data_IF_627083643064
#
_entry.id   IF_627083643064
#
_cell.length_a   1.000
_cell.length_b   1.000
_cell.length_c   1.000
_cell.angle_alpha   90.00
_cell.angle_beta   90.00
_cell.angle_gamma   90.00
#
_symmetry.space_group_name_H-M   'P 1'
#
loop_
_entity.id
_entity.type
_entity.pdbx_description
1 polymer ?
#
# COMPACT_ATOMS: atom_id res chain seq x y z
N UNK A 1 -34.74 18.38 -12.51
CA UNK A 1 -34.56 18.23 -10.90
C UNK A 1 -35.87 18.39 -10.41
N UNK A 2 -37.23 18.80 -10.95
CA UNK A 2 -38.57 18.80 -10.31
C UNK A 2 -38.98 17.23 -9.31
N UNK A 3 -38.12 16.73 -9.25
CA UNK A 3 -38.38 15.18 -8.34
C UNK A 3 -37.54 14.96 -7.10
N UNK A 4 -36.56 16.07 -7.03
CA UNK A 4 -35.81 15.78 -5.93
C UNK A 4 -36.09 15.95 -4.50
N UNK A 5 -37.34 17.01 -4.24
CA UNK A 5 -37.94 17.19 -3.45
C UNK A 5 -38.69 15.88 -2.51
N UNK A 6 -39.34 14.93 -3.13
CA UNK A 6 -39.97 14.23 -3.57
C UNK A 6 -39.11 12.92 -2.73
N UNK A 7 -38.22 12.62 -3.77
CA UNK A 7 -36.83 11.64 -2.96
C UNK A 7 -36.35 12.19 -1.73
N UNK A 8 -36.17 13.35 -1.31
CA UNK A 8 -35.87 13.69 0.36
C UNK A 8 -37.35 13.47 1.38
N UNK A 9 -37.91 13.82 1.21
CA UNK A 9 -39.15 13.91 1.48
C UNK A 9 -39.28 12.07 1.83
N UNK A 10 -39.05 11.21 1.14
CA UNK A 10 -39.07 9.82 1.13
C UNK A 10 -37.59 9.45 2.26
N UNK A 11 -36.82 9.85 1.74
CA UNK A 11 -35.51 9.77 3.01
C UNK A 11 -35.70 10.17 4.48
N UNK A 12 -36.36 11.56 4.71
CA UNK A 12 -36.97 11.76 5.71
C UNK A 12 -38.10 11.13 6.57
N UNK A 13 -38.98 10.10 6.21
CA UNK A 13 -39.81 9.65 6.97
C UNK A 13 -39.55 8.53 7.63
N UNK A 14 -38.77 8.37 7.40
CA UNK A 14 -37.88 6.68 8.63
C UNK A 14 -36.93 7.10 9.15
N UNK A 15 -36.11 8.11 9.33
CA UNK A 15 -34.80 8.56 10.18
C UNK A 15 -34.45 7.55 10.21
N UNK A 16 -34.05 6.79 11.25
CA UNK A 16 -33.33 5.72 12.19
C UNK A 16 -33.34 4.83 10.93
N UNK A 17 -33.97 4.19 10.22
CA UNK A 17 -33.36 3.44 9.10
C UNK A 17 -32.77 3.88 8.00
N UNK A 18 -33.10 5.08 7.59
CA UNK A 18 -32.22 5.89 6.45
C UNK A 18 -30.69 5.67 7.45
N UNK A 19 -30.76 6.59 8.70
CA UNK A 19 -29.47 6.77 9.47
C UNK A 19 -28.59 5.63 9.42
N UNK A 20 -29.23 4.93 10.00
CA UNK A 20 -28.54 3.01 9.67
C UNK A 20 -28.00 2.65 8.43
N UNK A 21 -28.61 2.59 7.52
CA UNK A 21 -28.54 1.89 6.03
C UNK A 21 -26.92 3.02 5.95
N UNK A 22 -27.18 4.39 5.95
CA UNK A 22 -26.10 5.66 5.48
C UNK A 22 -25.05 5.24 6.27
N UNK A 23 -25.52 5.04 7.54
CA UNK A 23 -23.83 4.49 8.66
C UNK A 23 -23.23 3.25 7.91
N UNK A 24 -24.22 2.15 8.02
CA UNK A 24 -23.46 1.17 7.29
C UNK A 24 -22.75 1.02 5.84
N UNK A 25 -23.28 2.00 5.47
CA UNK A 25 -22.68 2.05 3.97
C UNK A 25 -21.41 3.13 3.88
N UNK A 26 -21.42 4.09 5.13
CA UNK A 26 -20.34 4.87 5.49
C UNK A 26 -19.19 4.35 5.86
N UNK A 27 -19.45 3.40 6.91
CA UNK A 27 -18.39 2.51 7.23
C UNK A 27 -17.98 1.34 6.73
N UNK A 28 -18.46 0.91 5.49
CA UNK A 28 -17.86 -0.02 5.07
C UNK A 28 -17.21 0.65 4.01
N UNK A 29 -17.65 1.82 3.05
CA UNK A 29 -16.64 2.57 2.13
C UNK A 29 -15.29 2.98 2.45
N UNK A 30 -15.43 3.49 4.53
CA UNK A 30 -14.29 3.72 5.51
C UNK A 30 -13.24 2.96 5.19
N UNK A 31 -13.69 1.62 5.76
CA UNK A 31 -13.36 0.25 5.53
C UNK A 31 -12.66 -0.08 4.47
N UNK A 32 -13.28 0.06 3.32
CA UNK A 32 -12.80 -0.20 1.72
C UNK A 32 -11.47 0.60 1.31
N UNK A 33 -11.70 1.94 1.88
CA UNK A 33 -10.46 2.56 1.81
C UNK A 33 -9.02 2.25 2.74
N UNK A 34 -9.69 2.31 3.97
CA UNK A 34 -8.50 1.54 4.92
C UNK A 34 -7.57 0.35 4.47
N UNK A 35 -8.60 -0.61 3.87
CA UNK A 35 -7.85 -2.26 3.52
C UNK A 35 -7.69 -1.51 1.81
N UNK A 36 -7.82 -0.40 0.98
CA UNK A 36 -6.98 -0.01 -0.20
C UNK A 36 -5.56 0.62 0.39
N UNK A 37 -6.07 1.79 1.46
CA UNK A 37 -4.58 1.89 2.06
C UNK A 37 -3.04 1.31 2.40
N UNK A 38 -4.01 0.06 2.70
CA UNK A 38 -2.97 -1.30 3.80
C UNK A 38 -2.65 -2.21 2.76
N UNK A 39 -3.00 -2.29 1.54
CA UNK A 39 -2.92 -3.00 0.12
C UNK A 39 -1.53 -2.41 -0.19
N UNK A 40 -1.96 -0.67 -0.29
CA UNK A 40 -0.84 -0.31 -0.98
C UNK A 40 0.53 -0.20 -0.01
N UNK A 41 0.13 0.16 0.95
CA UNK A 41 1.60 0.08 2.01
C UNK A 41 2.53 -1.17 2.23
N UNK A 42 1.54 -2.37 1.88
CA UNK A 42 2.05 -3.86 2.02
C UNK A 42 2.81 -3.93 0.49
N UNK A 43 2.59 -3.20 -0.63
CA UNK A 43 2.62 -3.34 -1.94
C UNK A 43 3.47 -2.50 -2.70
N UNK A 44 3.79 -1.34 -1.49
CA UNK A 44 4.60 -0.15 -1.90
C UNK A 44 5.90 -0.28 -2.19
N UNK A 45 6.72 -0.81 -2.07
CA UNK A 45 8.13 -1.39 -1.98
C UNK A 45 7.72 -1.89 -4.30
N UNK A 46 6.48 -2.40 -4.91
CA UNK A 46 6.84 -2.36 -6.00
C UNK A 46 6.39 -1.47 -7.29
N UNK A 47 5.93 0.36 -6.19
CA UNK A 47 5.46 1.23 -7.48
C UNK A 47 6.46 2.27 -7.08
N UNK A 48 7.82 2.29 -6.92
CA UNK A 48 8.84 2.81 -6.18
C UNK A 48 10.07 1.90 -7.35
N UNK A 49 10.07 0.77 -7.16
CA UNK A 49 11.19 0.07 -8.25
C UNK A 49 11.67 0.75 -9.46
N UNK A 50 12.60 1.19 -9.22
CA UNK A 50 12.97 1.79 -10.89
C UNK A 50 12.89 0.68 -11.87
N UNK A 51 13.14 0.91 -13.20
CA UNK A 51 12.38 0.55 -14.02
C UNK A 51 13.54 -0.04 -14.89
N UNK A 52 14.60 1.01 -14.52
CA UNK A 52 16.28 0.39 -14.68
C UNK A 52 16.99 0.01 -14.17
N UNK A 53 16.52 -0.68 -12.82
CA UNK A 53 17.40 -1.63 -12.12
C UNK A 53 16.94 -3.11 -11.97
N UNK A 54 17.96 -3.91 -11.88
CA UNK A 54 18.13 -5.26 -11.43
C UNK A 54 18.46 -5.34 -10.32
N UNK A 55 17.67 -7.26 -9.19
CA UNK A 55 18.72 -6.63 -8.84
C UNK A 55 18.77 -8.55 -8.40
N UNK A 56 20.21 -8.86 -8.22
CA UNK A 56 21.29 -9.92 -8.21
C UNK A 56 21.20 -10.44 -7.11
N UNK A 57 20.79 -11.75 -6.76
CA UNK A 57 20.83 -12.44 -5.31
C UNK A 57 20.95 -13.76 -5.34
N UNK A 58 21.26 -14.44 -4.57
CA UNK A 58 21.69 -15.71 -4.78
C UNK A 58 20.47 -16.49 -4.97
N UNK A 59 20.94 -17.71 -5.96
CA UNK A 59 19.55 -18.33 -7.05
C UNK A 59 19.03 -19.28 -6.05
N UNK A 60 19.58 -19.54 -5.11
CA UNK A 60 18.69 -20.65 -3.92
C UNK A 60 17.82 -19.98 -2.77
N UNK A 61 18.41 -18.65 -2.37
CA UNK A 61 17.88 -18.28 -1.12
C UNK A 61 18.66 -16.72 -1.14
N UNK A 62 17.20 -15.80 -0.96
CA UNK A 62 17.81 -14.02 -0.22
C UNK A 62 18.70 -13.91 0.46
N UNK A 63 19.01 -15.76 1.26
CA UNK A 63 19.92 -15.38 3.09
C UNK A 63 20.80 -15.66 2.63
N UNK A 64 20.90 -16.58 1.58
CA UNK A 64 22.52 -16.92 0.94
C UNK A 64 23.26 -15.34 0.36
N UNK A 65 24.54 -15.69 0.77
CA UNK A 65 25.40 -14.50 0.59
C UNK A 65 25.60 -14.37 -0.97
N UNK A 66 26.38 -13.33 -1.96
CA UNK A 66 27.44 -13.13 -2.98
C UNK A 66 29.07 -13.08 -2.60
N UNK A 67 29.55 -13.45 -3.00
CA UNK A 67 31.00 -13.17 -2.88
C UNK A 67 31.00 -11.27 -3.66
N UNK A 68 31.85 -10.66 -2.66
CA UNK A 68 31.59 -9.00 -2.65
C UNK A 68 32.55 -8.50 -4.36
N UNK A 69 33.18 -9.67 -4.63
CA UNK A 69 34.24 -9.84 -6.23
C UNK A 69 33.50 -9.85 -7.52
N UNK A 70 31.89 -10.13 -7.02
CA UNK A 70 31.04 -10.27 -8.42
C UNK A 70 30.71 -8.66 -8.70
N UNK A 71 30.78 -7.80 -8.34
CA UNK A 71 30.78 -6.50 -8.60
C UNK A 71 31.13 -6.31 -10.10
N UNK A 72 32.74 -6.62 -9.75
CA UNK A 72 33.55 -6.13 -11.07
C UNK A 72 32.94 -6.43 -12.23
N UNK A 73 32.60 -7.93 -12.10
CA UNK A 73 32.27 -8.89 -12.89
C UNK A 73 30.99 -8.35 -13.73
N UNK A 74 29.93 -8.44 -13.00
CA UNK A 74 28.74 -7.64 -12.96
C UNK A 74 28.71 -6.60 -14.16
N UNK A 75 30.23 -5.45 -13.22
CA UNK A 75 29.69 -3.98 -14.09
C UNK A 75 30.29 -3.56 -15.21
N UNK A 76 31.31 -5.34 -16.25
CA UNK A 76 31.96 -5.38 -17.02
C UNK A 76 30.87 -6.00 -17.99
N UNK A 77 29.72 -6.20 -17.99
CA UNK A 77 29.03 -6.72 -18.36
C UNK A 77 28.16 -5.99 -19.43
N UNK A 78 27.95 -6.21 -20.25
CA UNK A 78 27.49 -5.04 -21.72
C UNK A 78 26.04 -4.40 -21.31
N UNK A 79 25.56 -2.85 -21.37
CA UNK A 79 24.40 -3.02 -20.62
C UNK A 79 24.20 -2.07 -18.97
N UNK A 80 25.50 -2.57 -17.91
CA UNK A 80 25.12 -2.46 -17.29
C UNK A 80 25.93 -0.98 -16.66
N UNK A 81 25.27 -0.11 -16.27
CA UNK A 81 25.50 1.26 -16.03
C UNK A 81 26.04 1.44 -14.66
N UNK A 82 25.74 0.79 -13.67
CA UNK A 82 26.23 0.73 -12.49
C UNK A 82 26.01 -0.15 -11.63
N UNK A 83 26.30 -0.45 -10.36
CA UNK A 83 26.22 -1.59 -9.87
C UNK A 83 26.45 -1.34 -8.21
N UNK A 84 25.78 -1.69 -7.43
CA UNK A 84 26.50 -1.02 -5.72
C UNK A 84 25.83 -2.51 -5.16
N UNK A 85 25.86 -3.05 -3.83
CA UNK A 85 25.62 -4.04 -2.97
C UNK A 85 24.80 -3.44 -2.01
N UNK A 86 24.21 -4.38 -0.77
CA UNK A 86 23.50 -4.10 -0.43
C UNK A 86 23.53 -5.63 0.76
N UNK A 87 23.91 -5.36 2.52
CA UNK A 87 23.52 -6.89 3.07
C UNK A 87 22.12 -6.65 4.37
N UNK A 88 21.53 -7.72 4.09
CA UNK A 88 20.46 -7.58 5.08
C UNK A 88 21.28 -7.49 6.73
N UNK A 89 21.33 -6.69 7.91
CA UNK A 89 21.70 -6.18 8.70
C UNK A 89 21.35 -6.78 9.68
N UNK A 90 19.42 -6.54 10.11
CA UNK A 90 18.18 -7.31 11.04
C UNK A 90 18.95 -6.74 12.31
N UNK A 91 19.15 -5.69 12.59
CA UNK A 91 19.36 -4.66 14.15
C UNK A 91 18.51 -4.48 14.16
N UNK A 92 17.95 -4.62 15.69
CA UNK A 92 16.85 -4.66 16.67
C UNK A 92 17.47 -3.31 17.93
N UNK A 93 16.50 -2.00 17.82
CA UNK A 93 16.47 -1.11 18.83
C UNK A 93 16.51 -1.81 19.88
N UNK A 94 17.03 -2.04 21.29
CA UNK A 94 16.26 -2.27 22.44
C UNK A 94 15.41 -3.25 22.22
N UNK A 95 14.08 -3.11 22.07
CA UNK A 95 13.28 -4.23 22.07
C UNK A 95 12.80 -5.15 20.51
N UNK A 96 13.02 -6.12 20.87
CA UNK A 96 12.37 -7.06 19.25
C UNK A 96 11.59 -6.10 18.86
N UNK A 97 10.50 -6.05 19.21
CA UNK A 97 9.13 -5.19 18.11
C UNK A 97 9.81 -3.34 17.40
N UNK A 98 10.71 -3.18 18.07
CA UNK A 98 11.24 -1.83 17.21
C UNK A 98 12.18 -2.60 16.24
N UNK A 99 12.03 -3.17 15.48
CA UNK A 99 11.73 -3.75 13.90
C UNK A 99 11.86 -2.32 13.07
N UNK A 100 13.13 -2.42 12.04
CA UNK A 100 13.03 -1.44 11.24
C UNK A 100 14.01 -2.06 10.03
N UNK A 101 14.12 -2.50 8.82
CA UNK A 101 14.91 -2.36 7.93
C UNK A 101 16.27 -1.67 8.26
N UNK A 102 17.41 -2.13 8.13
CA UNK A 102 19.01 -1.61 7.96
C UNK A 102 20.06 -2.74 7.45
N UNK A 103 20.42 -1.58 6.78
CA UNK A 103 21.47 -2.51 6.02
C UNK A 103 23.19 -1.72 5.51
N UNK A 104 23.92 -1.96 5.57
CA UNK A 104 25.19 -1.70 5.39
C UNK A 104 25.60 -1.50 3.48
N UNK A 105 25.88 -0.50 3.46
CA UNK A 105 25.96 0.15 1.51
C UNK A 105 27.34 0.74 0.96
N UNK A 106 27.85 0.84 0.44
CA UNK A 106 28.46 1.76 -0.43
C UNK A 106 28.01 3.24 -0.16
N UNK A 107 28.43 4.41 0.13
CA UNK A 107 27.41 5.39 0.45
C UNK A 107 27.52 5.94 -1.15
N UNK A 108 28.79 6.36 -1.79
CA UNK A 108 28.85 6.79 -2.70
C UNK A 108 27.93 6.31 -4.00
N UNK A 109 28.11 4.81 -3.87
CA UNK A 109 27.70 4.21 -4.76
C UNK A 109 25.72 3.90 -4.83
N UNK A 110 25.74 3.85 -3.45
CA UNK A 110 24.30 3.63 -3.11
C UNK A 110 23.35 4.97 -3.77
N UNK A 111 24.03 6.43 -3.06
CA UNK A 111 23.10 7.86 -3.01
C UNK A 111 23.19 7.86 -4.92
N UNK A 112 23.80 7.55 -5.53
CA UNK A 112 24.09 7.35 -7.02
C UNK A 112 22.93 6.21 -7.65
N UNK A 113 22.77 5.46 -7.44
CA UNK A 113 21.57 4.41 -7.36
C UNK A 113 20.30 4.26 -7.18
N UNK A 114 19.76 5.40 -6.00
CA UNK A 114 18.86 5.02 -5.81
C UNK A 114 18.28 7.40 -5.28
N UNK A 115 18.25 7.75 -6.05
CA UNK A 115 18.28 9.19 -6.56
C UNK A 115 16.51 9.69 -5.84
N UNK A 116 15.95 8.67 -5.24
CA UNK A 116 14.52 9.11 -4.91
C UNK A 116 14.99 9.25 -3.34
N UNK A 117 15.79 8.89 -2.72
CA UNK A 117 16.28 8.73 -1.52
C UNK A 117 17.17 10.68 -1.76
N UNK A 118 16.56 11.62 -0.88
CA UNK A 118 16.88 12.82 -0.69
C UNK A 118 17.72 13.09 0.56
N UNK A 119 19.24 13.58 0.60
CA UNK A 119 19.98 13.85 1.41
C UNK A 119 20.63 14.81 1.32
N UNK A 120 20.75 15.83 2.44
CA UNK A 120 21.12 17.22 2.23
C UNK A 120 22.59 17.05 2.30
N UNK A 121 23.43 18.14 1.09
CA UNK A 121 24.66 17.67 0.47
C UNK A 121 25.65 17.84 1.82
N UNK A 122 25.46 18.33 2.63
CA UNK A 122 25.93 18.71 4.48
C UNK A 122 26.32 17.46 5.01
N UNK A 123 25.06 16.63 5.15
CA UNK A 123 25.21 15.36 5.70
C UNK A 123 25.44 14.17 4.43
N UNK A 124 25.12 14.18 3.63
CA UNK A 124 25.71 13.83 2.36
C UNK A 124 27.33 13.43 2.65
N UNK A 125 28.23 14.57 2.94
CA UNK A 125 29.69 14.81 3.15
C UNK A 125 30.30 14.29 4.66
N UNK A 126 29.34 14.39 5.62
CA UNK A 126 29.61 13.66 6.73
C UNK A 126 29.59 12.15 6.98
N UNK A 127 28.67 11.76 6.39
CA UNK A 127 28.33 10.23 5.79
C UNK A 127 29.29 10.11 5.10
N UNK A 128 29.72 10.20 4.21
CA UNK A 128 30.67 9.70 3.21
C UNK A 128 32.29 9.74 4.37
N UNK A 129 32.67 10.66 4.91
CA UNK A 129 33.31 11.16 6.31
C UNK A 129 33.82 10.11 7.64
N UNK A 130 32.57 9.85 7.99
CA UNK A 130 32.03 9.44 9.20
C UNK A 130 32.41 7.21 8.96
N UNK A 131 33.10 6.93 9.56
CA UNK A 131 32.75 5.50 9.35
C UNK A 131 32.04 4.91 10.57
N UNK A 132 31.46 5.47 11.37
CA UNK A 132 30.28 4.54 11.91
C UNK A 132 29.52 5.38 11.99
N UNK A 133 29.09 6.56 10.77
CA UNK A 133 28.02 7.14 10.44
C UNK A 133 26.80 6.15 9.38
N UNK A 134 25.52 6.55 10.03
CA UNK A 134 24.73 5.89 9.31
C UNK A 134 23.29 7.25 9.12
N UNK A 135 22.84 7.20 8.14
CA UNK A 135 21.80 7.83 8.19
C UNK A 135 20.64 6.93 7.75
N UNK A 136 19.44 7.63 8.05
CA UNK A 136 18.33 6.97 8.98
C UNK A 136 16.65 8.08 7.74
N UNK A 137 16.05 7.15 7.69
CA UNK A 137 14.39 7.59 6.71
C UNK A 137 13.99 8.61 8.05
N UNK A 138 13.24 9.39 7.50
CA UNK A 138 12.85 10.41 7.89
C UNK A 138 11.25 9.81 8.89
N UNK A 139 10.52 8.65 9.03
CA UNK A 139 9.58 7.85 9.17
C UNK A 139 10.23 7.57 11.13
N UNK A 140 11.55 6.64 10.40
CA UNK A 140 12.33 5.62 12.16
C UNK A 140 12.67 7.08 12.65
N UNK A 141 13.64 8.45 11.75
CA UNK A 141 13.95 9.15 12.75
C UNK A 141 12.47 9.79 14.02
N UNK A 142 11.58 10.25 13.08
CA UNK A 142 9.97 10.47 14.18
C UNK A 142 9.80 9.35 14.85
N UNK A 143 9.76 8.34 14.86
CA UNK A 143 9.16 6.94 15.35
C UNK A 143 9.89 7.03 16.67
N UNK A 144 11.50 6.97 16.64
CA UNK A 144 12.50 6.64 17.99
C UNK A 144 12.87 7.97 18.13
N UNK A 145 12.44 9.18 17.58
CA UNK A 145 12.84 10.54 17.88
C UNK A 145 14.42 10.91 18.23
N UNK A 146 14.56 10.25 17.01
CA UNK A 146 16.57 10.52 16.78
C UNK A 146 16.72 11.79 16.21
N UNK A 147 17.96 12.50 16.26
CA UNK A 147 18.35 13.78 15.74
C UNK A 147 20.02 13.08 15.11
N UNK A 148 20.20 13.84 14.20
CA UNK A 148 21.59 14.23 13.74
C UNK A 148 22.39 14.62 14.82
N UNK A 149 23.32 13.73 14.69
CA UNK A 149 24.57 13.64 16.20
C UNK A 149 24.22 12.32 17.23
N UNK A 150 23.16 12.11 16.99
CA UNK A 150 22.81 10.85 18.24
C UNK A 150 23.38 9.35 17.78
N UNK A 151 24.06 8.98 19.17
CA UNK A 151 24.62 7.88 18.61
C UNK A 151 23.95 6.68 19.06
N UNK A 152 23.32 5.64 18.63
CA UNK A 152 22.47 4.79 18.41
C UNK A 152 23.05 3.35 18.82
N UNK A 153 22.80 2.41 19.92
CA UNK A 153 23.14 0.95 19.81
C UNK A 153 22.08 0.21 18.80
N UNK A 154 22.44 -0.74 18.18
CA UNK A 154 21.81 -1.77 17.32
C UNK A 154 22.19 -3.40 17.89
N UNK A 155 21.24 -4.08 18.29
CA UNK A 155 21.71 -5.60 18.33
C UNK A 155 21.68 -6.33 17.23
N UNK A 156 22.54 -7.19 16.68
CA UNK A 156 22.68 -7.87 15.68
C UNK A 156 22.10 -9.31 15.65
N UNK A 157 21.27 -9.75 15.75
CA UNK A 157 20.91 -11.51 16.12
C UNK A 157 21.77 -12.28 15.38
N UNK A 158 21.84 -11.79 13.64
CA UNK A 158 22.98 -12.46 12.66
C UNK A 158 24.34 -12.45 12.70
N UNK A 159 25.00 -10.41 12.97
CA UNK A 159 26.26 -10.69 12.62
C UNK A 159 27.20 -10.01 14.03
N UNK A 160 28.18 -11.08 14.71
CA UNK A 160 28.57 -10.74 15.47
C UNK A 160 29.83 -10.50 15.71
N UNK A 161 30.44 -9.48 16.30
CA UNK A 161 31.63 -8.78 16.55
C UNK A 161 32.40 -9.16 17.57
N UNK A 162 34.18 -9.39 17.29
CA UNK A 162 34.99 -9.93 17.82
C UNK A 162 34.59 -10.02 19.54
N UNK A 163 35.03 -11.27 20.31
CA UNK A 163 35.16 -11.39 21.26
C UNK A 163 33.47 -11.50 22.10
N UNK A 164 32.66 -11.99 20.72
CA UNK A 164 30.90 -12.47 21.06
C UNK A 164 30.50 -11.12 21.47
N UNK A 165 30.54 -9.86 20.98
CA UNK A 165 29.90 -8.92 20.97
C UNK A 165 28.61 -9.04 20.06
N UNK A 166 27.38 -8.64 19.83
CA UNK A 166 26.32 -8.29 19.54
C UNK A 166 25.67 -6.85 18.68
N UNK A 167 26.56 -6.39 20.21
CA UNK A 167 25.87 -4.92 19.97
C UNK A 167 26.53 -3.62 18.73
N UNK A 168 26.05 -3.33 18.18
CA UNK A 168 26.97 -2.02 16.59
C UNK A 168 26.03 -0.92 17.25
N UNK A 169 26.99 0.20 17.08
CA UNK A 169 27.24 1.46 17.74
C UNK A 169 27.11 1.87 16.27
N UNK A 170 26.11 3.13 16.06
CA UNK A 170 26.25 4.06 15.04
C UNK A 170 25.96 5.69 15.38
N UNK A 171 26.39 6.60 14.75
CA UNK A 171 26.50 7.92 15.35
C UNK A 171 25.46 8.42 13.52
N UNK A 172 24.39 8.66 13.69
CA UNK A 172 23.03 9.55 12.72
C UNK A 172 23.64 10.71 12.39
N UNK A 173 24.37 10.86 11.45
CA UNK A 173 24.53 11.83 10.53
C UNK A 173 23.81 12.12 9.40
N UNK A 174 22.84 12.04 9.06
CA UNK A 174 21.89 12.12 8.55
C UNK A 174 20.24 11.66 8.79
N UNK A 175 19.74 12.74 7.98
CA UNK A 175 18.16 11.77 8.24
C UNK A 175 17.59 12.39 6.71
N UNK A 176 17.20 11.12 5.59
CA UNK A 176 16.60 11.30 4.30
C UNK A 176 15.18 11.49 4.01
N UNK A 177 14.68 12.07 3.10
CA UNK A 177 13.59 11.99 2.86
C UNK A 177 13.07 11.32 1.32
N UNK A 178 12.17 10.95 1.17
CA UNK A 178 11.39 10.83 0.06
C UNK A 178 11.59 11.47 -0.87
N UNK A 179 11.65 11.61 -2.19
CA UNK A 179 10.95 12.58 -3.06
C UNK A 179 9.51 12.26 -3.36
N UNK A 180 9.34 11.34 -3.63
CA UNK A 180 7.28 11.02 -3.41
C UNK A 180 7.08 10.34 -2.31
N UNK A 181 5.82 11.15 -2.18
CA UNK A 181 5.31 10.83 -0.95
C UNK A 181 4.55 9.27 -1.59
N UNK A 182 5.21 8.88 -0.58
CA UNK A 182 4.95 6.90 -0.49
C UNK A 182 6.17 6.09 -0.34
N UNK A 183 7.58 6.93 -0.83
CA UNK A 183 8.65 6.52 -0.40
C UNK A 183 9.06 5.94 0.73
N UNK A 184 9.48 4.66 1.10
CA UNK A 184 9.92 4.44 2.39
C UNK A 184 11.15 5.00 3.04
N UNK A 185 10.51 5.77 3.83
CA UNK A 185 11.78 6.21 4.58
C UNK A 185 11.98 5.56 6.36
N UNK A 186 11.37 4.16 6.44
CA UNK A 186 11.48 3.65 7.76
C UNK A 186 12.69 3.30 7.78
N UNK A 187 13.86 3.03 6.98
CA UNK A 187 15.09 2.42 6.15
C UNK A 187 16.50 3.18 7.04
N UNK A 188 17.77 2.36 7.34
CA UNK A 188 18.47 2.54 7.73
C UNK A 188 20.06 2.30 6.92
N UNK A 189 20.53 3.08 6.49
CA UNK A 189 21.89 2.98 5.83
C UNK A 189 23.24 3.46 6.70
N UNK A 190 23.78 2.91 6.65
CA UNK A 190 25.01 2.52 7.15
C UNK A 190 26.33 1.94 6.67
N UNK A 191 27.59 2.30 6.48
CA UNK A 191 28.82 2.39 5.76
C UNK A 191 29.10 0.63 5.74
N UNK A 192 29.29 -0.25 4.56
CA UNK A 192 29.52 -1.34 4.48
C UNK A 192 31.16 -1.46 4.83
N UNK A 193 32.10 -0.75 4.75
CA UNK A 193 33.67 -0.59 5.06
C UNK A 193 33.47 -0.84 6.89
N UNK A 194 32.57 -0.17 7.46
CA UNK A 194 32.82 -0.70 9.11
C UNK A 194 32.07 -1.40 9.28
N UNK A 195 30.92 -1.82 8.60
CA UNK A 195 30.40 -3.87 8.79
C UNK A 195 31.92 -4.62 8.47
N UNK A 196 32.24 -4.72 7.43
CA UNK A 196 33.40 -5.67 7.00
C UNK A 196 34.28 -5.82 7.62
N UNK A 197 35.02 -4.78 8.61
CA UNK A 197 36.04 -5.12 8.93
C UNK A 197 35.36 -5.36 10.51
N UNK A 198 34.53 -5.23 11.08
CA UNK A 198 33.75 -5.47 12.45
C UNK A 198 32.91 -6.69 12.45
N UNK A 199 32.58 -7.07 11.76
CA UNK A 199 31.94 -8.90 10.93
C UNK A 199 32.96 -9.71 11.97
N UNK A 200 32.94 -10.93 12.03
CA UNK A 200 33.42 -11.80 12.29
C UNK A 200 33.14 -12.74 11.26
N UNK A 201 31.95 -12.87 10.94
CA UNK A 201 32.04 -14.64 9.71
C UNK A 201 31.39 -13.38 8.51
N UNK A 202 31.64 -14.33 7.48
CA UNK A 202 31.18 -14.11 5.99
C UNK A 202 31.55 -12.57 5.09
N UNK A 203 33.30 -12.52 5.54
CA UNK A 203 34.19 -11.30 5.51
C UNK A 203 33.86 -11.74 3.63
N UNK A 204 34.49 -10.47 3.04
CA UNK A 204 34.10 -10.76 1.55
C UNK A 204 32.62 -11.04 0.77
N UNK A 205 31.65 -11.01 1.76
CA UNK A 205 30.38 -11.32 0.56
C UNK A 205 29.28 -10.37 1.43
N UNK A 206 28.73 -10.75 0.28
CA UNK A 206 27.38 -9.00 0.25
C UNK A 206 26.11 -10.02 0.08
N UNK A 207 24.78 -9.59 0.50
CA UNK A 207 23.79 -9.82 0.27
C UNK A 207 22.85 -10.06 -1.28
N UNK A 208 22.62 -8.88 -1.87
CA UNK A 208 22.52 -8.87 -2.96
C UNK A 208 23.29 -7.54 -3.82
N UNK A 209 23.05 -7.48 -5.14
CA UNK A 209 23.80 -6.42 -6.00
C UNK A 209 22.40 -5.98 -6.95
N UNK A 210 22.25 -4.30 -6.09
CA UNK A 210 21.38 -3.46 -7.25
C UNK A 210 22.29 -3.26 -8.73
N UNK A 211 21.23 -3.33 -9.59
CA UNK A 211 22.20 -3.05 -10.98
C UNK A 211 21.58 -2.12 -11.64
N UNK A 212 22.09 -1.10 -11.93
CA UNK A 212 20.86 0.03 -12.88
C UNK A 212 21.87 -0.55 -14.37
N UNK A 213 20.95 -0.55 -15.19
CA UNK A 213 20.80 -0.70 -16.68
C UNK A 213 20.81 0.55 -17.56
N UNK A 214 21.71 0.74 -18.62
CA UNK A 214 21.08 1.47 -19.27
C UNK A 214 20.25 2.23 -20.41
N UNK A 215 19.32 1.01 -20.22
CA UNK A 215 18.29 0.63 -21.66
C UNK A 215 17.25 -0.67 -21.17
N UNK A 216 16.11 0.09 -20.02
CA UNK A 216 15.32 -0.46 -19.57
C UNK A 216 14.24 -1.85 -20.24
N UNK A 217 14.44 -2.02 -21.84
CA UNK A 217 13.80 -2.71 -22.20
C UNK A 217 14.91 -3.89 -22.76
N UNK A 218 15.65 -3.94 -22.57
CA UNK A 218 17.10 -5.39 -22.54
C UNK A 218 16.80 -5.64 -20.97
N UNK A 219 16.36 -5.27 -20.22
CA UNK A 219 16.25 -5.88 -18.80
C UNK A 219 16.68 -7.17 -18.67
N UNK A 220 15.37 -8.37 -19.52
CA UNK A 220 15.93 -9.53 -19.57
C UNK A 220 16.90 -10.01 -20.00
N UNK A 221 17.37 -9.50 -21.15
CA UNK A 221 19.02 -10.30 -21.73
C UNK A 221 20.03 -9.59 -20.40
N UNK A 222 20.00 -8.73 -20.38
CA UNK A 222 21.16 -8.27 -19.38
C UNK A 222 21.13 -9.33 -18.17
N UNK A 223 19.53 -9.74 -17.81
CA UNK A 223 19.59 -10.64 -16.73
C UNK A 223 19.98 -12.17 -16.21
N UNK A 224 19.94 -12.37 -17.84
CA UNK A 224 19.50 -13.87 -18.57
C UNK A 224 21.95 -13.90 -18.67
N UNK A 225 22.26 -12.61 -19.13
CA UNK A 225 23.53 -12.48 -19.26
C UNK A 225 24.66 -12.58 -17.75
N UNK A 226 24.01 -11.50 -16.74
CA UNK A 226 24.01 -12.14 -15.34
C UNK A 226 24.32 -13.48 -14.99
N UNK A 227 23.39 -13.89 -15.05
CA UNK A 227 22.89 -15.30 -14.50
C UNK A 227 24.17 -16.45 -15.27
N UNK A 228 24.48 -15.95 -16.76
CA UNK A 228 25.23 -17.07 -17.36
C UNK A 228 26.99 -17.15 -17.07
N UNK A 229 26.95 -15.48 -16.56
CA UNK A 229 28.40 -15.58 -15.88
C UNK A 229 28.81 -16.46 -14.60
N UNK A 230 27.34 -16.45 -14.24
CA UNK A 230 27.86 -16.87 -13.13
C UNK A 230 27.56 -18.29 -12.95
N UNK A 231 27.10 -19.18 -13.79
CA UNK A 231 26.33 -20.49 -13.88
C UNK A 231 27.57 -21.29 -14.11
N UNK A 232 27.15 -22.23 -12.90
CA UNK A 232 28.13 -23.18 -12.65
C UNK A 232 29.23 -23.12 -11.53
N UNK A 233 29.26 -21.86 -11.00
CA UNK A 233 30.25 -20.87 -9.69
C UNK A 233 28.85 -21.69 -8.42
N UNK A 234 30.35 -21.71 -7.55
CA UNK A 234 29.42 -22.14 -5.90
C UNK A 234 28.26 -21.00 -5.48
N UNK A 235 28.01 -20.20 -6.77
CA UNK A 235 27.94 -18.97 -6.01
C UNK A 235 26.88 -18.61 -7.15
N UNK A 236 25.63 -19.26 -7.63
CA UNK A 236 25.22 -18.78 -8.57
C UNK A 236 23.71 -17.81 -8.86
N UNK A 237 23.88 -17.00 -9.10
CA UNK A 237 22.97 -15.73 -9.36
C UNK A 237 21.33 -16.63 -9.64
N UNK A 238 20.65 -15.40 -9.47
CA UNK A 238 19.23 -15.32 -10.04
C UNK A 238 18.74 -13.72 -9.88
N UNK A 239 19.13 -13.36 -11.08
CA UNK A 239 18.71 -11.89 -11.60
C UNK A 239 17.15 -11.61 -11.84
N UNK A 240 16.43 -10.26 -11.66
CA UNK A 240 15.75 -10.37 -12.07
C UNK A 240 15.09 -8.70 -11.56
N UNK A 241 13.83 -7.72 -12.26
CA UNK A 241 13.95 -6.72 -12.35
C UNK A 241 13.26 -6.95 -11.01
N UNK A 242 13.63 -5.27 -10.65
CA UNK A 242 13.47 -4.83 -9.06
C UNK A 242 12.44 -4.93 -8.72
N UNK A 243 11.15 -4.05 -9.37
CA UNK A 243 9.90 -4.50 -9.06
C UNK A 243 9.18 -5.89 -9.54
N UNK A 244 9.64 -6.84 -9.53
CA UNK A 244 9.46 -8.37 -10.14
C UNK A 244 9.92 -9.03 -8.58
N UNK A 245 10.79 -8.60 -7.75
CA UNK A 245 11.71 -8.80 -6.74
C UNK A 245 10.56 -8.24 -5.35
N UNK A 246 10.34 -7.27 -5.70
CA UNK A 246 9.87 -6.42 -4.27
C UNK A 246 8.91 -7.23 -4.25
N UNK A 247 7.94 -7.48 -5.52
CA UNK A 247 6.66 -8.20 -5.94
C UNK A 247 6.67 -9.71 -4.96
N UNK A 248 7.30 -10.08 -5.61
CA UNK A 248 7.95 -11.81 -5.26
C UNK A 248 8.10 -12.17 -4.04
N UNK A 249 8.78 -10.68 -2.82
CA UNK A 249 9.16 -11.00 -1.49
C UNK A 249 7.48 -10.53 -0.81
N UNK A 250 6.90 -9.60 -1.50
CA UNK A 250 5.45 -9.22 -0.61
C UNK A 250 4.69 -10.81 -0.76
N UNK A 251 4.87 -11.65 -1.82
CA UNK A 251 4.08 -12.46 -1.70
C UNK A 251 4.71 -13.88 -0.97
N UNK A 252 5.80 -13.60 -0.50
CA UNK A 252 6.26 -14.68 0.31
C UNK A 252 5.76 -14.39 1.91
N UNK A 253 5.52 -12.99 2.55
CA UNK A 253 4.48 -12.74 3.48
C UNK A 253 3.25 -13.41 3.30
N UNK A 254 2.40 -13.64 2.15
CA UNK A 254 0.96 -14.51 1.91
C UNK A 254 0.56 -13.32 1.23
N UNK A 255 -0.38 -14.27 0.45
CA UNK A 255 -1.39 -13.18 -0.43
C UNK A 255 -1.83 -12.23 0.08
N UNK A 256 -1.80 -11.24 0.76
CA UNK A 256 -2.25 -10.14 1.38
C UNK A 256 -3.59 -9.89 0.41
N UNK A 257 -3.13 -9.76 -0.96
CA UNK A 257 -3.66 -8.73 -1.55
C UNK A 257 -5.43 -9.19 -2.20
N UNK A 258 -4.98 -10.83 -2.32
CA UNK A 258 -6.20 -11.83 -2.19
C UNK A 258 -6.97 -11.26 -0.94
N UNK A 259 -6.43 -11.92 0.22
CA UNK A 259 -7.51 -11.69 1.24
C UNK A 259 -7.91 -10.51 1.07
N UNK A 260 -7.56 -9.60 1.29
CA UNK A 260 -7.93 -7.82 1.07
C UNK A 260 -8.99 -7.70 -0.08
N UNK A 261 -9.04 -8.46 -1.03
CA UNK A 261 -9.90 -8.46 -1.86
C UNK A 261 -11.18 -9.12 -1.60
N UNK A 262 -10.85 -10.67 -0.80
CA UNK A 262 -12.00 -11.44 -0.08
C UNK A 262 -12.56 -11.10 1.08
N UNK A 263 -12.29 -10.04 1.72
CA UNK A 263 -12.51 -9.21 3.04
C UNK A 263 -13.81 -7.88 2.12
N UNK A 264 -12.96 -7.46 1.31
CA UNK A 264 -13.94 -6.07 0.80
C UNK A 264 -15.03 -6.69 -0.04
N UNK A 265 -14.91 -7.62 -0.89
CA UNK A 265 -15.80 -9.11 -1.85
C UNK A 265 -16.54 -9.19 -0.95
N UNK A 266 -16.76 -9.70 0.60
CA UNK A 266 -17.70 -10.26 1.69
C UNK A 266 -18.30 -8.70 2.11
N UNK A 267 -17.52 -7.72 2.44
CA UNK A 267 -18.49 -6.12 3.07
C UNK A 267 -19.24 -5.75 2.10
N UNK A 268 -18.34 -5.94 0.49
CA UNK A 268 -19.76 -5.03 -0.76
C UNK A 268 -20.69 -6.46 -0.76
N UNK A 269 -20.63 -7.45 -0.75
CA UNK A 269 -21.92 -8.35 -0.87
C UNK A 269 -22.66 -8.12 0.55
N UNK A 270 -22.63 -8.27 1.83
CA UNK A 270 -23.26 -7.84 2.59
C UNK A 270 -24.04 -6.64 2.66
N UNK A 271 -23.19 -5.35 2.45
CA UNK A 271 -23.98 -4.22 2.50
C UNK A 271 -24.56 -4.42 1.27
N UNK A 272 -24.47 -4.71 -0.26
CA UNK A 272 -25.69 -4.96 -1.01
C UNK A 272 -26.59 -5.62 -0.89
N UNK A 273 -26.50 -6.92 0.52
CA UNK A 273 -28.13 -7.20 0.67
C UNK A 273 -28.72 -6.90 1.90
N UNK A 274 -28.00 -6.22 2.97
CA UNK A 274 -28.46 -4.74 3.78
C UNK A 274 -29.68 -3.60 3.15
N UNK A 275 -28.74 -2.87 2.12
CA UNK A 275 -29.39 -2.01 1.06
C UNK A 275 -30.50 -2.50 0.76
N UNK A 276 -30.12 -3.69 0.08
CA UNK A 276 -31.43 -4.08 -0.92
C UNK A 276 -32.49 -4.32 -0.28
N UNK A 277 -32.31 -5.08 0.49
CA UNK A 277 -33.74 -5.52 1.61
C UNK A 277 -34.03 -4.16 2.27
N UNK A 278 -33.16 -3.16 2.83
CA UNK A 278 -34.06 -1.95 3.42
C UNK A 278 -35.07 -1.21 2.46
N UNK A 279 -34.07 -1.18 1.23
CA UNK A 279 -34.93 -0.30 0.16
C UNK A 279 -36.12 -1.29 -0.23
N UNK A 280 -36.14 -2.58 -0.61
CA UNK A 280 -37.44 -3.82 -0.91
C UNK A 280 -38.51 -3.52 0.43
N UNK A 281 -37.86 -3.20 1.50
CA UNK A 281 -38.84 -2.68 2.53
C UNK A 281 -39.65 -1.12 2.67
N UNK A 282 -38.78 -0.52 2.25
CA UNK A 282 -39.54 1.08 2.13
C UNK A 282 -40.16 0.62 1.12
N UNK A 283 -40.56 0.51 -0.46
CA UNK A 283 -40.85 0.23 -1.46
C UNK A 283 -42.71 -0.52 -0.90
N UNK A 284 -42.46 -1.71 -0.19
CA UNK A 284 -43.17 -2.21 0.30
C UNK A 284 -44.16 -1.36 1.67
N UNK A 285 -43.82 -0.51 2.14
CA UNK A 285 -44.62 0.18 3.57
C UNK A 285 -44.93 1.60 2.50
N UNK A 286 -44.72 1.76 1.40
CA UNK A 286 -44.99 2.80 0.16
C UNK A 286 -45.88 2.88 -0.67
N UNK A 287 -46.37 1.41 -0.35
CA UNK A 287 -46.64 1.00 -1.78
C UNK A 287 -48.38 1.91 -1.93
N UNK A 288 -49.18 2.01 -1.15
CA UNK A 288 -49.96 3.19 -1.00
C UNK A 288 -49.51 4.46 -1.76
N UNK A 289 -48.70 4.79 -1.45
CA UNK A 289 -48.28 6.54 -1.93
C UNK A 289 -48.17 6.17 -3.08
N UNK A 290 -46.95 5.24 -3.91
CA UNK A 290 -46.86 5.16 -5.40
C UNK A 290 -47.97 4.27 -6.28
N UNK A 291 -48.88 4.31 -5.43
CA UNK A 291 -50.02 4.13 -5.99
C UNK A 291 -50.90 4.91 -6.64
N UNK A 292 -50.89 5.77 -5.65
CA UNK A 292 -51.27 7.48 -5.45
C UNK A 292 -50.91 7.96 -6.62
N UNK A 293 -49.68 8.06 -6.80
CA UNK A 293 -48.49 8.71 -7.77
C UNK A 293 -48.75 7.99 -9.24
N UNK A 294 -49.18 7.09 -8.92
CA UNK A 294 -49.80 6.64 -10.44
C UNK A 294 -51.28 6.89 -10.84
N UNK A 295 -51.68 6.82 -9.30
CA UNK A 295 -53.29 7.26 -10.14
C UNK A 295 -53.47 9.03 -10.49
N UNK A 296 -52.16 9.79 -9.58
CA UNK A 296 -52.33 11.19 -10.50
C UNK A 296 -51.58 11.75 -11.84
N UNK A 297 -51.14 10.52 -12.53
CA UNK A 297 -50.75 9.79 -14.02
C UNK A 297 -49.30 10.05 -14.01
N UNK A 298 -48.42 9.56 -13.07
CA UNK A 298 -46.71 9.19 -12.67
C UNK A 298 -46.47 8.04 -13.64
N UNK A 299 -45.59 7.99 -14.10
CA UNK A 299 -45.52 6.87 -15.28
C UNK A 299 -45.03 5.85 -14.74
N UNK A 300 -45.09 4.50 -14.98
CA UNK A 300 -44.31 3.54 -14.36
C UNK A 300 -42.39 3.75 -14.72
N UNK A 301 -42.00 4.50 -15.44
CA UNK A 301 -40.72 4.60 -15.42
C UNK A 301 -40.25 5.45 -14.39
N UNK A 302 -41.26 6.75 -14.30
CA UNK A 302 -40.90 7.88 -13.34
C UNK A 302 -40.88 6.94 -11.90
N UNK A 303 -41.98 6.22 -11.86
CA UNK A 303 -41.71 5.39 -10.13
C UNK A 303 -40.59 4.59 -9.89
N UNK A 304 -39.84 3.90 -11.03
CA UNK A 304 -38.77 3.25 -10.94
C UNK A 304 -37.83 4.17 -10.64
N UNK A 305 -37.79 5.26 -11.62
CA UNK A 305 -36.27 6.35 -11.28
C UNK A 305 -36.43 7.12 -9.89
N UNK A 306 -37.71 7.25 -9.52
CA UNK A 306 -37.80 7.88 -8.03
C UNK A 306 -36.86 6.41 -7.09
N UNK A 307 -37.48 5.64 -6.77
CA UNK A 307 -36.86 4.35 -6.44
C UNK A 307 -35.35 4.64 -6.56
N UNK A 308 -35.24 4.47 -8.01
CA UNK A 308 -33.51 4.20 -7.63
C UNK A 308 -32.60 5.36 -7.53
N UNK A 309 -33.30 6.28 -7.51
CA UNK A 309 -32.83 7.65 -7.17
C UNK A 309 -32.64 7.58 -5.68
N UNK A 310 -33.53 6.86 -4.91
CA UNK A 310 -32.89 7.18 -3.55
C UNK A 310 -32.15 6.13 -3.30
N UNK A 311 -32.44 5.27 -3.37
CA UNK A 311 -31.20 4.17 -3.24
C UNK A 311 -29.82 5.09 -3.73
N UNK A 312 -30.10 5.07 -5.06
CA UNK A 312 -28.45 6.22 -5.18
C UNK A 312 -28.22 7.29 -3.84
N UNK A 313 -29.15 8.49 -3.93
CA UNK A 313 -28.83 8.97 -2.78
C UNK A 313 -28.37 8.75 -1.44
N UNK A 314 -28.63 7.52 -1.07
CA UNK A 314 -28.14 7.05 0.67
C UNK A 314 -26.72 6.18 -0.47
N UNK A 315 -26.65 5.37 -1.23
CA UNK A 315 -25.14 4.96 -1.56
C UNK A 315 -23.93 5.85 -2.24
N UNK A 316 -24.49 6.81 -2.64
CA UNK A 316 -23.13 7.75 -2.60
C UNK A 316 -23.32 8.53 -1.99
N UNK A 317 -23.99 9.03 -1.27
CA UNK A 317 -23.59 9.94 0.18
C UNK A 317 -23.01 9.47 1.26
N UNK A 318 -23.43 8.10 1.45
CA UNK A 318 -22.57 7.49 2.63
C UNK A 318 -21.01 6.90 2.30
N UNK A 319 -21.22 6.56 1.03
CA UNK A 319 -19.71 6.29 0.16
C UNK A 319 -18.72 7.26 -0.39
N UNK A 320 -19.14 8.10 -0.89
CA UNK A 320 -18.20 9.45 -0.78
C UNK A 320 -18.48 10.23 0.73
N UNK A 321 -19.05 10.28 1.78
CA UNK A 321 -18.47 10.79 2.70
C UNK A 321 -17.65 9.74 3.84
N UNK A 322 -18.12 7.82 3.54
CA UNK A 322 -17.20 6.97 4.00
C UNK A 322 -15.55 7.24 3.87
N UNK A 323 -15.75 7.45 1.99
CA UNK A 323 -14.34 7.55 1.65
C UNK A 323 -13.45 8.93 1.72
N UNK A 324 -14.05 10.16 2.14
CA UNK A 324 -14.12 11.13 2.56
C UNK A 324 -13.09 11.33 3.92
N UNK A 325 -14.15 10.92 4.89
CA UNK A 325 -13.53 10.85 6.38
C UNK A 325 -12.37 9.66 6.28
N UNK A 326 -12.37 8.51 5.21
CA UNK A 326 -11.10 7.93 5.65
C UNK A 326 -9.78 8.91 4.76
N UNK A 327 -10.19 9.27 3.86
CA UNK A 327 -9.06 10.61 3.45
C UNK A 327 -8.56 11.18 4.31
N UNK A 328 -9.64 12.14 4.96
CA UNK A 328 -8.71 13.09 6.24
C UNK A 328 -8.21 12.50 7.42
N UNK A 329 -8.76 11.54 7.52
CA UNK A 329 -7.42 10.36 9.20
C UNK A 329 -6.50 10.05 8.36
N UNK A 330 -6.27 9.41 7.15
CA UNK A 330 -5.44 8.98 6.48
C UNK A 330 -4.32 10.80 6.48
N UNK A 331 -4.79 11.72 5.54
CA UNK A 331 -4.07 12.89 5.58
C UNK A 331 -3.56 13.60 7.02
N UNK A 332 -4.30 14.11 8.02
CA UNK A 332 -3.96 13.80 9.36
C UNK A 332 -2.59 12.89 10.00
N UNK A 333 -2.00 12.10 9.93
CA UNK A 333 -1.26 11.40 9.75
C UNK A 333 -1.33 9.68 9.95
N UNK A 334 -0.05 9.42 9.62
CA UNK A 334 -0.40 7.62 9.64
C UNK A 334 -1.04 7.04 10.83
N UNK A 335 -2.19 6.70 11.38
CA UNK A 335 -2.40 6.03 12.43
C UNK A 335 -1.70 4.71 12.90
N UNK A 336 -1.13 4.02 12.53
CA UNK A 336 -0.04 2.92 12.40
C UNK A 336 1.20 2.93 12.28
N UNK A 337 2.24 4.06 12.54
CA UNK A 337 3.35 4.51 11.86
C UNK A 337 4.61 3.35 12.27
N UNK A 338 4.27 2.57 13.25
CA UNK A 338 5.12 1.56 14.10
C UNK A 338 4.81 0.01 13.39
N UNK A 339 4.18 -0.01 12.77
CA UNK A 339 3.38 -0.79 11.95
C UNK A 339 3.57 -0.90 10.13
N UNK A 340 3.16 0.29 9.79
CA UNK A 340 3.06 0.36 8.20
C UNK A 340 3.86 1.80 8.34
N UNK A 341 4.90 1.80 7.99
CA UNK A 341 5.84 3.41 7.57
C UNK A 341 5.31 4.06 6.73
N UNK A 342 4.78 2.97 5.75
CA UNK A 342 4.15 3.90 4.81
C UNK A 342 2.69 3.65 4.44
N UNK A 343 2.02 4.80 4.75
CA UNK A 343 0.41 4.48 4.79
C UNK A 343 -0.65 5.78 4.04
N UNK A 344 -0.36 5.40 3.09
CA UNK A 344 -1.36 6.44 2.23
C UNK A 344 -2.80 6.35 1.17
N UNK A 345 -3.48 6.83 1.10
CA UNK A 345 -4.68 6.45 0.58
C UNK A 345 -4.63 6.81 -1.10
N UNK A 346 -4.02 5.97 -2.28
CA UNK A 346 -4.17 6.02 -3.48
C UNK A 346 -4.86 6.61 -4.62
N UNK A 347 -4.96 7.65 -5.39
CA UNK A 347 -5.78 8.56 -5.84
C UNK A 347 -6.51 7.16 -6.93
N UNK A 348 -6.33 6.28 -7.20
CA UNK A 348 -7.07 5.34 -7.87
C UNK A 348 -7.87 4.60 -6.92
N UNK A 349 -8.02 4.53 -5.64
CA UNK A 349 -8.39 4.05 -4.70
C UNK A 349 -9.85 4.88 -4.10
N UNK A 350 -9.48 5.80 -4.68
CA UNK A 350 -10.54 6.85 -4.56
C UNK A 350 -11.73 7.00 -5.82
N UNK A 351 -10.98 6.92 -7.15
CA UNK A 351 -11.97 6.75 -8.38
C UNK A 351 -12.46 5.32 -8.35
N UNK A 352 -11.66 4.03 -7.82
CA UNK A 352 -12.52 2.73 -8.37
C UNK A 352 -13.68 2.78 -6.51
N UNK A 353 -13.67 3.43 -5.48
CA UNK A 353 -13.96 3.69 -4.44
C UNK A 353 -15.64 4.32 -4.74
N UNK A 354 -15.32 5.67 -5.51
CA UNK A 354 -16.54 6.35 -5.98
C UNK A 354 -17.55 5.41 -7.40
N UNK A 355 -16.50 4.77 -8.07
CA UNK A 355 -17.56 3.93 -8.78
C UNK A 355 -18.47 2.74 -8.21
N UNK A 356 -17.94 2.55 -7.20
CA UNK A 356 -18.02 1.06 -6.55
C UNK A 356 -19.64 1.61 -5.56
N UNK A 357 -19.57 2.76 -5.33
CA UNK A 357 -20.93 3.66 -4.94
C UNK A 357 -21.86 3.57 -5.39
N UNK A 358 -21.67 4.35 -6.62
CA UNK A 358 -22.11 4.12 -7.79
C UNK A 358 -23.28 2.98 -7.98
N UNK A 359 -22.32 1.97 -8.54
CA UNK A 359 -22.53 0.44 -8.95
C UNK A 359 -23.46 -0.21 -7.61
N UNK A 360 -22.83 0.52 -6.42
CA UNK A 360 -24.01 -0.47 -5.31
C UNK A 360 -25.43 0.21 -5.37
N UNK A 361 -25.64 1.61 -5.13
CA UNK A 361 -26.70 2.50 -5.45
C UNK A 361 -27.20 1.77 -6.15
N UNK A 362 -27.27 1.27 -7.55
CA UNK A 362 -28.27 0.77 -8.86
C UNK A 362 -28.56 -0.17 -8.47
N UNK A 363 -27.59 -1.29 -7.81
CA UNK A 363 -27.48 -2.49 -7.94
C UNK A 363 -28.28 -3.45 -6.95
N UNK A 364 -28.10 -2.39 -5.66
CA UNK A 364 -29.21 -2.27 -4.73
C UNK A 364 -30.80 -1.76 -5.02
N UNK A 365 -31.06 -0.96 -5.89
CA UNK A 365 -32.43 -0.32 -5.90
C UNK A 365 -33.21 -0.94 -7.00
N UNK A 366 -32.27 -1.17 -8.07
CA UNK A 366 -32.92 -1.87 -9.76
C UNK A 366 -33.97 -2.92 -8.99
N UNK A 367 -33.78 -3.70 -7.86
CA UNK A 367 -34.71 -5.33 -7.58
C UNK A 367 -36.07 -4.28 -7.05
N UNK A 368 -35.79 -3.37 -5.79
CA UNK A 368 -37.35 -3.01 -5.18
C UNK A 368 -37.84 -2.03 -6.31
N UNK A 369 -36.94 -0.98 -7.24
CA UNK A 369 -37.35 -0.40 -8.25
C UNK A 369 -38.36 -1.01 -9.38
N UNK A 370 -37.75 -1.81 -9.90
CA UNK A 370 -38.55 -2.58 -10.77
C UNK A 370 -40.00 -3.17 -9.95
N UNK A 371 -39.95 -3.86 -9.16
CA UNK A 371 -41.06 -4.01 -8.02
C UNK A 371 -42.30 -2.96 -7.74
N UNK A 372 -41.83 -1.94 -7.55
CA UNK A 372 -42.17 -0.70 -7.47
C UNK A 372 -42.73 -0.07 -8.32
N UNK A 373 -42.21 -0.53 -9.70
CA UNK A 373 -43.38 -0.14 -10.91
C UNK A 373 -44.22 -0.96 -11.28
N UNK A 374 -44.39 -2.01 -11.54
CA UNK A 374 -45.41 -3.47 -11.46
C UNK A 374 -46.37 -3.21 -10.65
N UNK A 375 -46.54 -2.46 -9.79
CA UNK A 375 -47.30 -2.22 -8.60
C UNK A 375 -48.58 -1.71 -9.31
N UNK A 376 -49.90 -2.82 -9.31
CA UNK A 376 -51.07 -2.38 -9.53
C UNK A 376 -51.58 -1.37 -8.95
N UNK A 377 -52.22 -0.23 -9.62
CA UNK A 377 -52.94 0.57 -8.80
C UNK A 377 -54.38 0.20 -7.81
N UNK A 378 -55.08 -0.58 -8.68
CA UNK A 378 -56.34 -1.79 -7.93
C UNK A 378 -55.69 -2.34 -6.42
N UNK A 379 -54.33 -2.88 -7.01
CA UNK A 379 -53.76 -3.55 -5.36
C UNK A 379 -53.07 -2.74 -3.82
N UNK A 380 -52.69 -1.34 -4.67
CA UNK A 380 -52.11 -0.60 -3.89
C UNK A 380 -52.91 0.39 -3.07
N UNK A 381 -54.13 0.21 -3.92
CA UNK A 381 -55.65 1.43 -2.68
C UNK A 381 -56.75 0.35 -1.82
N UNK A 382 -56.55 -1.05 -1.90
CA UNK A 382 -57.01 -2.06 -1.88
C UNK A 382 -56.35 -2.70 -0.28
N UNK A 383 -55.05 -2.09 -0.15
CA UNK A 383 -54.55 -2.86 0.84
C UNK A 383 -54.71 -1.63 2.10
N UNK A 384 -55.60 -0.82 2.07
CA UNK A 384 -55.36 0.67 3.36
C UNK A 384 -57.14 0.64 3.28
N UNK A 385 -57.81 -0.46 3.05
CA UNK A 385 -59.20 -0.41 3.62
C UNK A 385 -59.11 -0.87 4.61
#
# INVERSE_FOLDING_TARGET
MKFLPLVWAGLKRKKLRTALTYLSIFIAFMLFAFLGALKEALSGGVSMAGLDRLIVRHKVSLIQTLPESYKARILAIGGVAAVCHQTWFGGIYQDPKNFFPNMPVEPGDFLAMFPEFVLAEAQQRVWLATRSGAIVGRSTAERFKWKVGDRIPLRSPIWGQPAGRNQWEFDIVGIFDGVKKGADTSQMFFRYDYFEEARQQEKGQVGWYTVRIANPDRAAEIAAAIDAEFTNSPYETKTEPEGAFAQGFAQQIGDIAAIVMAVVGAVFFTILLVAGNTMAQSVRERTEELGVLKAIGFSNFLVLLLVLLESCCIAIGGGFSGLGAAWLIIAAGNPIPSLLPVFFLPPGSLVSGALLAVALGIIAGVVPAWQAMRLRIADALRRGG
#
